data_IF_557979408905
#
_entry.id   IF_557979408905
#
_cell.length_a   1.000
_cell.length_b   1.000
_cell.length_c   1.000
_cell.angle_alpha   90.00
_cell.angle_beta   90.00
_cell.angle_gamma   90.00
#
_symmetry.space_group_name_H-M   'P 1'
#
loop_
_entity.id
_entity.type
_entity.pdbx_description
1 polymer ?
#
# COMPACT_ATOMS: atom_id res chain seq x y z
N UNK A 1 19.50 -2.18 7.32
CA UNK A 1 18.34 -2.46 7.20
C UNK A 1 17.84 -0.68 7.58
N UNK A 2 17.56 0.22 7.01
CA UNK A 2 16.92 1.49 7.55
C UNK A 2 15.44 0.84 7.87
N UNK A 3 15.19 2.40 8.63
CA UNK A 3 13.33 2.17 9.55
C UNK A 3 12.73 3.22 8.66
N UNK A 4 11.39 3.04 8.24
CA UNK A 4 10.50 4.26 7.86
C UNK A 4 9.36 4.25 9.20
N UNK A 5 9.30 5.29 9.88
CA UNK A 5 7.86 5.45 10.46
C UNK A 5 7.34 6.49 9.76
N UNK A 6 5.49 6.17 9.45
CA UNK A 6 4.61 7.09 8.82
C UNK A 6 3.90 7.46 10.15
N UNK A 7 4.14 8.89 10.18
CA UNK A 7 3.32 9.83 11.52
C UNK A 7 2.50 10.41 11.77
N UNK A 8 0.93 10.30 12.43
CA UNK A 8 -0.07 10.76 12.26
C UNK A 8 0.19 12.57 12.53
N UNK A 9 0.05 13.24 11.28
CA UNK A 9 0.06 14.50 11.85
C UNK A 9 1.20 15.43 11.98
N UNK A 10 2.79 14.49 11.57
CA UNK A 10 3.36 15.03 11.59
C UNK A 10 4.29 14.69 10.60
N UNK A 11 5.86 15.03 10.59
CA UNK A 11 6.48 14.64 9.44
C UNK A 11 7.05 13.05 9.41
N UNK A 12 7.06 12.77 8.51
CA UNK A 12 7.41 10.93 8.15
C UNK A 12 8.70 10.81 8.70
N UNK A 13 9.65 9.98 9.50
CA UNK A 13 10.85 9.74 9.63
C UNK A 13 11.12 8.55 8.89
N UNK A 14 12.12 8.99 8.33
CA UNK A 14 13.05 7.86 7.59
C UNK A 14 14.45 7.99 8.52
N UNK A 15 14.52 6.79 9.00
CA UNK A 15 16.24 6.32 10.07
C UNK A 15 17.09 5.32 9.03
N UNK A 16 18.06 5.95 8.28
CA UNK A 16 19.17 5.31 8.02
C UNK A 16 19.95 4.82 8.52
N UNK A 17 20.24 3.64 8.79
CA UNK A 17 21.22 2.59 9.78
C UNK A 17 22.62 3.02 8.84
N UNK A 18 23.64 3.12 10.10
CA UNK A 18 24.72 3.19 9.79
C UNK A 18 25.85 2.10 8.92
N UNK A 19 25.06 1.19 9.49
CA UNK A 19 25.48 -0.29 9.67
C UNK A 19 26.10 -0.81 10.95
N UNK A 20 26.34 0.00 11.76
CA UNK A 20 26.64 -0.42 13.25
C UNK A 20 25.46 -0.38 13.96
N UNK A 21 24.38 -0.02 13.81
CA UNK A 21 23.21 0.03 14.42
C UNK A 21 22.77 1.58 14.84
N UNK A 22 23.72 2.36 14.85
CA UNK A 22 23.45 3.93 14.85
C UNK A 22 22.51 4.07 13.52
N UNK A 23 21.12 4.67 14.12
CA UNK A 23 20.26 5.08 12.95
C UNK A 23 19.84 6.88 13.19
N UNK A 24 20.46 7.28 11.59
CA UNK A 24 19.75 8.82 11.45
C UNK A 24 18.93 9.07 11.06
N UNK A 25 18.11 10.44 11.40
CA UNK A 25 17.09 10.67 10.68
C UNK A 25 17.05 11.16 9.43
N UNK A 26 17.03 11.12 8.16
CA UNK A 26 17.47 11.58 7.03
C UNK A 26 15.90 11.81 5.80
N UNK A 27 14.41 12.17 6.78
CA UNK A 27 13.53 11.65 6.49
C UNK A 27 13.23 13.09 5.06
N UNK A 28 13.39 14.14 5.64
CA UNK A 28 13.50 15.74 5.27
C UNK A 28 14.48 15.89 4.11
N UNK A 29 15.70 15.39 4.33
CA UNK A 29 16.84 15.42 3.63
C UNK A 29 16.54 14.63 2.20
N UNK A 30 15.80 13.59 2.50
CA UNK A 30 15.17 12.14 1.49
C UNK A 30 14.21 12.93 0.69
N UNK A 31 13.53 13.64 1.28
CA UNK A 31 12.04 13.97 0.33
C UNK A 31 11.09 12.99 1.15
N UNK A 32 10.91 12.29 1.49
CA UNK A 32 10.19 11.01 2.40
C UNK A 32 9.32 11.57 3.08
N UNK A 33 9.22 12.84 4.07
CA UNK A 33 8.89 13.29 5.19
C UNK A 33 7.63 14.22 5.14
N UNK A 34 7.39 14.66 3.99
CA UNK A 34 5.95 15.09 3.78
C UNK A 34 4.95 14.71 2.10
N UNK A 35 4.21 14.88 2.33
CA UNK A 35 3.15 14.96 0.77
C UNK A 35 3.72 16.23 -0.33
N UNK A 36 3.01 16.20 -1.09
CA UNK A 36 3.22 16.57 -2.55
C UNK A 36 3.64 18.00 -2.35
N UNK A 37 2.60 18.98 -1.67
CA UNK A 37 2.37 20.23 -1.35
C UNK A 37 3.45 21.03 -0.43
N UNK A 38 4.35 19.51 0.44
CA UNK A 38 4.97 20.05 1.47
C UNK A 38 4.76 19.59 3.24
N UNK A 39 3.38 19.16 3.06
CA UNK A 39 2.37 19.46 4.23
C UNK A 39 2.75 17.74 5.24
N UNK A 40 2.30 17.99 6.26
CA UNK A 40 2.54 16.93 7.00
C UNK A 40 1.06 16.12 7.18
N UNK A 41 1.07 14.67 6.61
CA UNK A 41 -0.24 14.10 6.28
C UNK A 41 -0.45 13.37 7.81
N UNK A 42 -1.76 12.73 8.07
CA UNK A 42 -2.06 11.78 8.71
C UNK A 42 -2.16 10.46 8.74
N UNK A 43 -1.06 9.83 8.17
CA UNK A 43 -0.20 8.93 7.88
C UNK A 43 -0.72 7.80 8.92
N UNK A 44 -1.74 6.54 8.43
CA UNK A 44 -1.78 5.54 8.71
C UNK A 44 -1.15 3.84 8.12
N UNK A 45 -1.39 3.49 7.26
CA UNK A 45 -0.82 2.15 6.70
C UNK A 45 0.59 2.63 5.76
N UNK A 46 1.57 1.83 5.31
CA UNK A 46 2.85 2.05 4.79
C UNK A 46 2.94 0.68 4.48
N UNK A 47 3.57 0.42 3.08
CA UNK A 47 4.57 -0.74 3.00
C UNK A 47 5.40 -0.16 1.51
N UNK A 48 6.43 -1.16 1.45
CA UNK A 48 7.77 -0.65 1.03
C UNK A 48 7.81 -2.18 -0.31
N UNK A 49 7.75 -1.51 -1.50
CA UNK A 49 8.33 -2.74 -2.32
C UNK A 49 8.61 -2.05 -3.70
N UNK A 50 10.07 -2.48 -4.74
CA UNK A 50 9.95 -2.46 -6.09
C UNK A 50 8.71 -2.28 -7.01
N UNK A 51 8.19 -0.99 -6.81
CA UNK A 51 6.46 -1.57 -8.00
C UNK A 51 6.66 -0.75 -9.42
N UNK A 52 8.34 -0.30 -9.99
CA UNK A 52 8.40 0.03 -10.85
C UNK A 52 9.26 -0.72 -11.55
N UNK A 53 9.92 -1.49 -10.73
CA UNK A 53 11.02 -2.88 -11.59
C UNK A 53 12.33 -2.28 -11.38
N UNK A 54 12.81 -1.54 -10.86
CA UNK A 54 14.15 -0.69 -10.84
C UNK A 54 15.17 -0.64 -10.41
N UNK A 55 14.91 -1.73 -9.06
CA UNK A 55 15.76 -2.49 -7.81
C UNK A 55 15.39 -1.71 -6.53
N UNK A 56 15.33 -0.79 -6.73
CA UNK A 56 15.26 0.04 -5.29
C UNK A 56 13.77 0.23 -4.28
N UNK A 57 13.27 -0.22 -3.25
CA UNK A 57 12.50 0.02 -2.57
C UNK A 57 12.05 1.06 -2.66
N UNK A 58 10.26 1.39 -2.88
CA UNK A 58 9.61 2.67 -2.94
C UNK A 58 9.21 2.52 -1.91
N UNK A 59 8.37 3.75 -1.23
CA UNK A 59 7.42 3.75 -0.24
C UNK A 59 6.03 4.09 -0.36
N UNK A 60 4.82 3.26 -0.05
CA UNK A 60 3.60 3.80 -0.20
C UNK A 60 2.97 4.27 1.27
N UNK A 61 2.82 4.83 1.44
CA UNK A 61 1.67 5.71 3.01
C UNK A 61 -0.02 6.32 2.18
N UNK A 62 -1.00 5.22 3.33
CA UNK A 62 -2.06 5.64 3.08
C UNK A 62 -2.64 6.81 4.46
N UNK A 63 -3.18 7.26 3.60
CA UNK A 63 -3.71 8.81 4.44
C UNK A 63 -5.25 8.95 4.94
N UNK A 64 -5.48 10.56 5.14
CA UNK A 64 -6.73 10.67 6.16
C UNK A 64 -7.78 11.33 4.74
N UNK A 65 -9.07 11.32 5.04
CA UNK A 65 -9.45 11.95 3.72
C UNK A 65 -9.43 13.31 3.66
N UNK A 66 -9.49 13.78 2.12
CA UNK A 66 -8.75 15.27 1.64
C UNK A 66 -7.19 15.24 1.95
N UNK A 67 -6.82 13.85 2.20
CA UNK A 67 -4.69 14.26 1.75
C UNK A 67 -5.15 12.85 0.86
N UNK A 68 -4.39 13.23 -0.59
CA UNK A 68 -3.97 12.15 -1.15
C UNK A 68 -2.95 11.06 -0.47
N UNK A 69 -3.14 9.84 -0.34
CA UNK A 69 -2.08 8.67 -0.09
C UNK A 69 -0.40 9.26 -0.82
N UNK A 70 0.38 8.86 -0.43
CA UNK A 70 1.48 9.33 -1.03
C UNK A 70 2.68 8.37 -1.30
N UNK A 71 2.97 7.85 -2.65
CA UNK A 71 3.94 7.67 -3.14
C UNK A 71 5.45 7.67 -3.49
N UNK A 72 6.19 7.20 -2.62
CA UNK A 72 7.64 8.23 -2.72
C UNK A 72 8.67 6.96 -3.57
N UNK A 73 9.02 7.68 -4.73
CA UNK A 73 9.53 6.59 -5.27
C UNK A 73 10.66 7.17 -5.32
N UNK A 74 11.79 6.19 -4.94
CA UNK A 74 13.42 6.12 -4.79
C UNK A 74 14.02 6.43 -6.04
N UNK A 75 14.82 7.05 -5.98
CA UNK A 75 15.43 7.60 -7.19
C UNK A 75 16.59 7.07 -7.47
N UNK A 76 17.86 6.39 -6.30
CA UNK A 76 18.79 6.31 -6.33
C UNK A 76 19.52 5.59 -4.95
N UNK A 77 18.10 5.44 -4.11
CA UNK A 77 18.97 4.67 -3.17
C UNK A 77 18.76 5.59 -2.04
N UNK A 78 18.95 6.92 -1.83
CA UNK A 78 18.99 7.99 -1.05
C UNK A 78 17.60 9.13 -0.97
N UNK A 79 17.25 9.57 -2.49
CA UNK A 79 16.21 10.50 -2.87
C UNK A 79 15.30 10.17 -3.01
N UNK A 80 14.00 10.46 -2.80
CA UNK A 80 12.42 10.28 -3.06
C UNK A 80 11.72 11.11 -3.82
N UNK A 81 10.93 10.81 -4.93
CA UNK A 81 9.87 11.81 -5.14
C UNK A 81 8.55 11.51 -5.00
N UNK A 82 8.13 12.31 -4.55
CA UNK A 82 6.64 12.02 -4.82
C UNK A 82 5.89 11.96 -5.98
N UNK A 83 5.56 10.42 -6.18
CA UNK A 83 5.29 9.91 -7.76
C UNK A 83 3.92 9.75 -7.84
N UNK A 84 2.80 9.92 -6.79
CA UNK A 84 1.92 9.73 -6.58
C UNK A 84 0.62 10.32 -7.74
N UNK A 85 1.16 11.90 -8.12
CA UNK A 85 0.38 12.23 -9.39
C UNK A 85 0.41 11.21 -10.95
N UNK A 86 2.08 11.28 -11.36
CA UNK A 86 2.47 10.84 -12.08
C UNK A 86 1.88 9.48 -11.92
N UNK A 87 1.75 8.37 -11.66
CA UNK A 87 1.48 7.24 -11.56
C UNK A 87 -0.09 6.92 -11.47
N UNK A 88 -0.83 7.94 -11.12
CA UNK A 88 -2.52 7.98 -11.54
C UNK A 88 -3.07 7.35 -9.97
N UNK A 89 -2.33 7.43 -9.21
CA UNK A 89 -2.84 7.50 -7.86
C UNK A 89 -3.69 8.55 -6.85
N UNK A 90 -3.33 9.82 -7.60
CA UNK A 90 -3.47 10.75 -6.64
C UNK A 90 -5.49 11.17 -6.34
N UNK A 91 -5.98 11.04 -7.79
CA UNK A 91 -7.64 11.48 -7.36
C UNK A 91 -8.42 9.99 -6.94
N UNK A 92 -7.78 8.88 -7.06
CA UNK A 92 -8.67 7.73 -6.54
C UNK A 92 -8.70 7.33 -5.06
N UNK A 93 -7.77 8.30 -4.61
CA UNK A 93 -7.11 8.37 -3.08
C UNK A 93 -7.61 9.68 -2.51
N UNK A 94 -7.94 10.64 -3.30
CA UNK A 94 -7.70 11.50 -2.18
C UNK A 94 -9.17 11.93 -1.24
N UNK A 95 -10.35 11.11 -1.35
CA UNK A 95 -11.64 11.21 -0.77
C UNK A 95 -11.49 10.15 -0.09
N UNK A 96 -11.02 8.71 -0.49
CA UNK A 96 -11.03 7.64 0.86
C UNK A 96 -10.56 8.02 1.76
N UNK A 97 -10.86 7.38 3.40
CA UNK A 97 -9.91 7.58 4.34
C UNK A 97 -9.30 5.86 4.22
N UNK A 98 -8.24 6.23 4.18
CA UNK A 98 -7.45 4.67 3.30
C UNK A 98 -6.50 4.14 4.91
N UNK A 99 -6.59 3.16 5.15
CA UNK A 99 -5.41 2.90 6.22
C UNK A 99 -4.99 1.39 5.75
N UNK A 100 -4.90 0.35 6.43
CA UNK A 100 -4.76 -1.07 5.83
C UNK A 100 -4.36 -1.75 4.23
N UNK A 101 -2.48 -1.14 4.10
CA UNK A 101 -2.28 -1.05 2.16
C UNK A 101 -1.46 -2.33 1.74
N UNK A 102 -0.97 -3.00 1.18
CA UNK A 102 -0.06 -3.25 0.43
C UNK A 102 0.28 -3.79 -0.78
N UNK A 103 1.99 -3.68 -1.48
CA UNK A 103 1.67 -4.26 -2.44
C UNK A 103 2.11 -5.86 -2.67
N UNK A 104 1.21 -6.14 -3.69
CA UNK A 104 1.12 -7.80 -4.26
C UNK A 104 0.80 -7.79 -5.72
N UNK A 105 1.72 -9.07 -6.33
CA UNK A 105 0.93 -9.43 -7.72
C UNK A 105 -0.25 -10.05 -7.74
N UNK A 106 -1.56 -9.29 -8.15
CA UNK A 106 -2.63 -10.21 -7.65
C UNK A 106 -3.21 -10.92 -8.89
N UNK A 107 -2.66 -10.85 -10.32
CA UNK A 107 -2.89 -11.63 -11.52
C UNK A 107 -1.42 -11.77 -11.89
N UNK A 108 -0.64 -12.23 -11.12
CA UNK A 108 0.81 -13.25 -11.81
C UNK A 108 1.31 -12.53 -12.78
N UNK A 109 1.22 -11.40 -13.57
CA UNK A 109 2.00 -10.77 -14.17
C UNK A 109 3.34 -10.31 -13.97
N UNK A 110 3.92 -10.28 -12.86
CA UNK A 110 4.92 -9.76 -12.39
C UNK A 110 5.26 -8.26 -12.03
N UNK A 111 4.29 -7.81 -12.34
CA UNK A 111 4.18 -6.30 -11.78
C UNK A 111 3.38 -6.56 -10.26
N UNK A 112 3.44 -5.41 -9.39
CA UNK A 112 3.34 -5.61 -8.50
C UNK A 112 2.34 -4.19 -7.87
N UNK A 113 1.08 -4.80 -8.05
CA UNK A 113 -0.35 -4.31 -7.45
C UNK A 113 -0.66 -3.58 -6.40
N UNK A 114 -1.57 -2.81 -5.98
CA UNK A 114 -1.51 -1.92 -4.59
C UNK A 114 -3.60 -2.44 -4.50
N UNK A 115 -3.20 -2.88 -2.93
CA UNK A 115 -4.45 -2.69 -2.44
C UNK A 115 -4.38 -2.16 -0.99
N UNK A 116 -5.63 -1.20 -0.55
CA UNK A 116 -5.91 0.18 0.25
C UNK A 116 -7.38 -0.76 0.35
N UNK A 117 -7.36 -0.73 2.10
CA UNK A 117 -8.58 -1.10 2.41
C UNK A 117 -9.12 0.39 3.34
N UNK A 118 -10.18 0.74 3.01
CA UNK A 118 -10.97 2.21 3.51
C UNK A 118 -12.28 1.89 3.93
N UNK A 119 -11.91 3.17 5.03
CA UNK A 119 -13.39 3.21 6.23
C UNK A 119 -13.46 4.44 7.30
N UNK A 120 -14.11 5.33 7.08
CA UNK A 120 -13.95 6.34 8.04
C UNK A 120 -13.91 5.91 9.76
N UNK A 121 -13.29 7.04 10.62
CA UNK A 121 -13.44 6.88 11.93
C UNK A 121 -14.49 7.56 12.29
N UNK A 122 -15.17 7.75 11.72
CA UNK A 122 -16.50 8.82 12.70
C UNK A 122 -17.64 8.60 11.80
N UNK A 123 -18.18 7.65 12.64
CA UNK A 123 -19.96 7.45 12.02
C UNK A 123 -21.05 8.76 12.01
N UNK A 124 -20.45 9.60 12.43
CA UNK A 124 -21.71 10.88 12.33
C UNK A 124 -21.42 11.47 10.77
N UNK A 125 -20.10 10.96 10.29
CA UNK A 125 -19.96 11.82 8.58
C UNK A 125 -21.21 11.34 7.57
N UNK A 126 -21.92 9.84 8.04
CA UNK A 126 -23.28 9.93 7.36
C UNK A 126 -24.26 10.46 7.27
N UNK A 127 -24.34 12.04 8.66
CA UNK A 127 -24.84 13.25 8.23
C UNK A 127 -24.66 14.14 7.66
N UNK A 128 -23.47 14.24 6.81
CA UNK A 128 -23.04 15.34 6.57
C UNK A 128 -22.76 14.91 4.80
N UNK A 129 -23.65 14.38 4.49
CA UNK A 129 -23.42 13.97 3.15
C UNK A 129 -22.81 15.20 2.07
N UNK A 130 -22.85 16.39 2.31
CA UNK A 130 -22.41 17.81 2.10
C UNK A 130 -20.74 17.02 1.84
N UNK A 131 -19.75 16.30 2.30
CA UNK A 131 -18.47 15.87 2.55
C UNK A 131 -18.26 14.54 1.44
N UNK A 132 -19.30 14.14 0.87
CA UNK A 132 -19.29 13.62 -0.20
C UNK A 132 -18.78 11.89 0.41
N UNK A 133 -18.61 11.64 1.66
CA UNK A 133 -17.70 10.46 2.54
C UNK A 133 -18.83 9.84 3.29
N UNK A 134 -18.53 8.47 3.38
CA UNK A 134 -19.58 7.83 4.14
C UNK A 134 -19.09 7.31 5.31
N UNK A 135 -19.15 6.66 6.32
CA UNK A 135 -18.70 6.06 7.51
C UNK A 135 -18.02 4.54 6.94
N UNK A 136 -18.74 3.55 6.58
CA UNK A 136 -18.50 2.39 5.76
C UNK A 136 -18.09 2.79 4.02
N UNK A 137 -16.82 2.39 3.65
CA UNK A 137 -16.39 2.57 2.24
C UNK A 137 -15.93 1.07 1.67
N UNK A 138 -16.00 1.30 0.24
CA UNK A 138 -15.59 0.10 -0.31
C UNK A 138 -13.55 0.29 -0.51
N UNK A 139 -13.26 -1.12 -0.52
CA UNK A 139 -11.83 -1.08 -0.88
C UNK A 139 -11.19 -1.04 -1.48
N UNK A 140 -10.10 -0.75 -1.92
CA UNK A 140 -9.12 -0.46 -3.32
C UNK A 140 -8.29 -1.45 -3.65
N UNK A 141 -8.57 -1.80 -4.75
CA UNK A 141 -7.40 -2.54 -5.74
C UNK A 141 -6.65 -1.77 -7.16
N UNK A 142 -5.59 -1.64 -7.50
CA UNK A 142 -5.43 -0.78 -8.52
C UNK A 142 -4.04 -1.87 -9.07
N UNK A 143 -4.75 -1.95 -10.19
CA UNK A 143 -3.56 -2.77 -11.27
C UNK A 143 -2.41 -1.82 -11.67
N UNK A 144 -1.15 -2.30 -11.62
CA UNK A 144 0.03 -1.41 -12.11
C UNK A 144 0.15 -1.90 -13.73
N UNK A 145 0.80 -1.37 -14.41
CA UNK A 145 1.02 -1.76 -16.10
C UNK A 145 2.58 -0.72 -15.70
N UNK A 146 3.55 -1.53 -15.75
CA UNK A 146 4.77 -0.84 -15.95
C UNK A 146 5.28 0.42 -15.00
N UNK A 147 4.63 0.08 -13.55
CA UNK A 147 4.64 1.69 -13.37
C UNK A 147 3.33 2.92 -12.92
N UNK A 148 2.52 2.07 -13.85
CA UNK A 148 1.30 3.23 -13.62
C UNK A 148 -0.22 2.28 -13.47
N UNK A 149 -0.81 2.67 -12.19
CA UNK A 149 -1.60 2.15 -11.78
C UNK A 149 -3.06 2.79 -11.83
N UNK A 150 -4.37 1.85 -12.07
CA UNK A 150 -5.58 2.03 -12.52
C UNK A 150 -6.38 1.42 -11.60
N UNK A 151 -7.28 2.36 -11.38
CA UNK A 151 -8.51 1.71 -10.24
C UNK A 151 -8.99 0.73 -11.23
N UNK A 152 -8.94 -0.42 -10.54
CA UNK A 152 -10.04 -1.50 -10.74
C UNK A 152 -10.80 -2.00 -9.50
N UNK A 153 -11.20 -1.75 -9.10
CA UNK A 153 -12.31 -2.09 -7.66
C UNK A 153 -13.63 -1.80 -8.15
N UNK A 154 -13.95 -1.18 -9.15
CA UNK A 154 -15.22 -1.53 -9.43
C UNK A 154 -15.59 -3.07 -10.12
N UNK A 155 -14.22 -3.48 -10.94
CA UNK A 155 -14.55 -4.86 -11.75
C UNK A 155 -13.81 -5.82 -11.39
N UNK A 156 -12.98 -6.03 -10.42
CA UNK A 156 -11.84 -6.89 -9.71
C UNK A 156 -12.81 -8.35 -8.96
N UNK A 157 -14.26 -7.57 -8.69
CA UNK A 157 -15.11 -8.63 -7.79
C UNK A 157 -15.88 -8.40 -7.28
N UNK A 158 -16.92 -8.90 -6.43
CA UNK A 158 -18.22 -8.70 -5.56
C UNK A 158 -17.69 -8.54 -4.40
N UNK A 159 -16.47 -8.74 -3.70
CA UNK A 159 -15.97 -8.66 -2.64
C UNK A 159 -15.41 -7.19 -2.56
N UNK A 160 -15.22 -6.51 -3.30
CA UNK A 160 -14.71 -5.09 -3.24
C UNK A 160 -16.05 -3.82 -3.58
N UNK A 161 -16.89 -5.00 -3.48
CA UNK A 161 -18.27 -3.91 -3.71
C UNK A 161 -18.75 -3.41 -2.02
N UNK A 162 -18.29 -4.34 -1.21
CA UNK A 162 -18.69 -4.38 -0.03
C UNK A 162 -18.50 -3.26 0.54
N UNK A 163 -19.41 -2.41 1.23
CA UNK A 163 -18.96 -1.42 2.32
C UNK A 163 -18.55 -1.16 3.54
N UNK A 164 -17.64 -1.44 4.36
CA UNK A 164 -17.32 -1.53 5.30
C UNK A 164 -16.09 -0.69 5.87
N UNK A 165 -15.97 -0.53 7.29
CA UNK A 165 -15.13 0.48 8.17
C UNK A 165 -14.15 -0.68 8.29
N UNK A 166 -13.13 -0.44 7.01
CA UNK A 166 -12.11 -1.29 6.99
C UNK A 166 -10.83 -0.86 7.26
N UNK A 167 -9.81 -1.65 7.75
CA UNK A 167 -8.52 -1.17 8.79
C UNK A 167 -7.25 -1.70 8.63
N UNK A 168 -7.06 -2.99 9.00
CA UNK A 168 -6.07 -3.91 9.16
C UNK A 168 -6.04 -4.72 7.85
N UNK A 169 -4.64 -5.03 7.20
CA UNK A 169 -4.89 -5.73 5.86
C UNK A 169 -3.79 -7.00 6.06
N UNK A 170 -3.91 -8.17 5.13
CA UNK A 170 -2.59 -9.07 5.81
C UNK A 170 -2.75 -9.93 4.19
N UNK A 171 -1.44 -10.37 3.62
CA UNK A 171 -1.47 -10.90 2.01
C UNK A 171 -0.96 -12.40 2.31
N UNK A 172 -1.65 -13.39 1.77
CA UNK A 172 -1.30 -14.45 1.62
C UNK A 172 -2.09 -15.59 0.87
N UNK A 173 -1.41 -16.44 0.50
CA UNK A 173 -2.16 -17.31 -0.53
C UNK A 173 -2.22 -17.96 0.31
N UNK A 174 -3.83 -18.55 1.00
CA UNK A 174 -4.70 -19.27 2.14
C UNK A 174 -5.00 -20.63 1.46
N UNK A 175 -5.14 -20.81 0.50
CA UNK A 175 -5.77 -22.35 0.08
C UNK A 175 -4.59 -22.89 -0.53
N UNK A 176 -3.69 -22.30 -0.63
CA UNK A 176 -2.07 -22.77 -1.66
C UNK A 176 -2.44 -22.97 -2.85
N UNK A 177 -3.73 -21.97 -3.73
CA UNK A 177 -3.64 -21.80 -5.29
C UNK A 177 -3.02 -21.65 -6.51
N UNK A 178 -1.65 -20.74 -5.46
CA UNK A 178 -0.65 -19.87 -6.31
C UNK A 178 -1.18 -17.97 -6.43
N UNK A 179 -2.29 -18.06 -5.98
CA UNK A 179 -3.03 -16.79 -5.95
C UNK A 179 -2.57 -15.89 -4.66
N UNK A 180 -2.46 -14.85 -4.32
CA UNK A 180 -2.78 -14.12 -3.03
C UNK A 180 -3.60 -13.22 -2.93
N UNK A 181 -4.08 -14.04 -1.84
CA UNK A 181 -5.40 -13.27 -0.88
C UNK A 181 -5.59 -12.23 0.11
N UNK A 182 -6.59 -11.60 0.35
CA UNK A 182 -6.19 -10.76 0.99
C UNK A 182 -7.32 -11.03 2.59
N UNK A 183 -6.63 -10.98 3.88
CA UNK A 183 -7.48 -10.89 5.20
C UNK A 183 -7.84 -9.25 5.16
N UNK A 184 -8.78 -9.03 5.56
CA UNK A 184 -9.16 -7.39 5.81
C UNK A 184 -9.95 -7.28 7.15
N UNK A 185 -9.52 -6.31 8.70
CA UNK A 185 -9.94 -6.49 9.48
C UNK A 185 -11.02 -5.27 9.45
N UNK A 186 -12.05 -5.54 9.97
CA UNK A 186 -13.11 -4.38 9.87
C UNK A 186 -13.59 -3.77 11.15
N UNK A 187 -13.93 -3.04 11.37
CA UNK A 187 -14.62 -2.05 12.91
C UNK A 187 -16.06 -2.54 12.62
N UNK A 188 -16.31 -3.24 14.16
CA UNK A 188 -18.04 -3.50 13.96
C UNK A 188 -18.28 -4.46 12.97
N UNK A 189 -17.64 -5.48 12.06
CA UNK A 189 -17.64 -6.03 11.69
C UNK A 189 -16.96 -7.34 11.47
N UNK A 190 -16.87 -8.62 10.84
CA UNK A 190 -16.88 -9.76 10.97
C UNK A 190 -14.95 -9.48 9.74
N UNK A 191 -14.45 -10.49 10.15
CA UNK A 191 -12.32 -9.74 9.40
C UNK A 191 -13.64 -10.72 7.58
N UNK A 192 -13.04 -9.63 6.55
CA UNK A 192 -13.57 -10.26 5.15
C UNK A 192 -12.46 -10.69 4.67
N UNK A 193 -12.12 -11.98 4.38
CA UNK A 193 -11.24 -12.56 3.59
C UNK A 193 -11.41 -12.57 1.98
N UNK A 194 -11.14 -11.53 1.02
CA UNK A 194 -11.26 -11.18 -0.03
C UNK A 194 -10.25 -12.95 -0.87
N UNK A 195 -10.89 -13.50 -1.66
CA UNK A 195 -10.42 -14.79 -2.24
C UNK A 195 -9.75 -14.28 -3.30
N UNK A 196 -8.71 -14.20 -3.93
CA UNK A 196 -8.06 -14.36 -5.27
C UNK A 196 -8.90 -15.64 -6.31
N UNK A 197 -9.41 -15.38 -6.97
CA UNK A 197 -9.82 -16.09 -8.11
C UNK A 197 -9.64 -15.59 -9.63
N UNK A 198 -8.61 -14.80 -9.68
CA UNK A 198 -8.18 -14.68 -10.90
C UNK A 198 -7.02 -16.10 -11.25
N UNK A 199 -7.47 -16.26 -12.83
CA UNK A 199 -7.30 -17.31 -13.08
C UNK A 199 -5.86 -16.92 -14.12
N UNK A 200 -4.51 -17.11 -13.56
CA UNK A 200 -3.34 -16.29 -14.09
C UNK A 200 -3.21 -17.10 -14.95
N UNK A 201 -2.81 -16.62 -16.44
CA UNK A 201 -2.31 -17.26 -17.82
C UNK A 201 -0.88 -17.38 -17.74
N UNK A 202 -0.39 -17.17 -16.59
CA UNK A 202 1.40 -16.91 -15.76
C UNK A 202 1.36 -18.44 -15.49
N UNK A 203 2.75 -18.78 -15.26
CA UNK A 203 3.34 -19.53 -14.41
C UNK A 203 3.82 -18.98 -12.81
N UNK A 204 3.58 -19.70 -11.68
CA UNK A 204 3.80 -19.15 -10.25
C UNK A 204 4.94 -19.69 -9.67
N UNK A 205 5.86 -19.48 -9.11
CA UNK A 205 6.81 -19.66 -8.56
C UNK A 205 6.96 -19.70 -6.71
N UNK A 206 6.87 -20.25 -5.87
CA UNK A 206 6.56 -20.51 -4.77
C UNK A 206 7.97 -20.58 -4.27
N UNK A 207 9.12 -19.48 -3.54
CA UNK A 207 10.04 -19.88 -2.79
C UNK A 207 10.02 -19.79 -1.47
N UNK A 208 10.43 -20.65 -0.53
CA UNK A 208 10.99 -20.95 0.69
C UNK A 208 12.08 -21.08 1.08
N UNK A 209 12.23 -19.83 1.84
CA UNK A 209 13.43 -19.89 2.89
C UNK A 209 13.56 -20.54 4.09
N UNK A 210 13.99 -21.87 4.33
CA UNK A 210 14.18 -22.55 5.63
C UNK A 210 15.39 -21.57 6.22
N UNK A 211 15.17 -21.94 7.81
CA UNK A 211 16.61 -21.69 9.46
C UNK A 211 17.04 -20.67 8.94
N UNK A 212 16.53 -19.28 8.87
CA UNK A 212 17.79 -17.94 9.37
C UNK A 212 16.85 -16.97 8.92
N UNK A 213 17.03 -15.76 9.37
CA UNK A 213 16.61 -14.21 9.18
C UNK A 213 16.42 -14.69 7.90
N UNK A 214 15.41 -14.29 7.61
CA UNK A 214 15.20 -13.51 5.70
C UNK A 214 15.31 -12.26 5.60
N UNK A 215 15.63 -11.53 6.87
CA UNK A 215 15.99 -9.96 6.28
C UNK A 215 16.97 -9.88 5.46
N UNK A 216 17.13 -9.01 4.47
CA UNK A 216 18.14 -8.85 3.98
C UNK A 216 18.54 -10.17 2.70
N UNK A 217 17.28 -10.95 2.46
CA UNK A 217 17.85 -11.85 1.11
C UNK A 217 17.24 -11.30 0.18
N UNK A 218 17.88 -11.50 -0.79
CA UNK A 218 17.30 -11.39 -2.33
C UNK A 218 17.39 -12.34 -3.11
N UNK A 219 15.94 -12.81 -3.63
CA UNK A 219 16.15 -13.41 -4.06
C UNK A 219 15.58 -13.40 -5.82
N UNK A 220 16.60 -13.86 -6.91
CA UNK A 220 16.87 -13.71 -8.47
C UNK A 220 16.39 -15.02 -9.11
N UNK A 221 14.97 -14.97 -9.64
CA UNK A 221 14.06 -16.29 -10.91
C UNK A 221 14.79 -15.59 -11.97
N UNK A 222 15.47 -16.36 -12.64
CA UNK A 222 16.32 -16.06 -13.95
C UNK A 222 15.19 -16.72 -14.69
N UNK A 223 14.76 -16.53 -16.09
CA UNK A 223 13.41 -17.51 -16.95
C UNK A 223 14.21 -17.64 -18.31
#
# INVERSE_FOLDING_TARGET
TDLFVANDASANYLYQNDGSGVFIVIGSLAGASYGDSGEAQACMGVDFADYDSDGDFDGWVTNFTGECSSLYRNMDGFFFENATKSVGLWQSTYLPMSWGTGFFDFDNDADLDLFIANGHIYPQVNRHPEYGQTYAQTNQIFSNDNGTFIDISKVAGEGLQVSLSSRGTAFADYDNDGDIDILVVNIDAPPTLLRNETRPSQNWLMVQIENRSVIGVKVIVQT
#
